data_IF_705170628467
#
_entry.id   IF_705170628467
#
_cell.length_a   1.000
_cell.length_b   1.000
_cell.length_c   1.000
_cell.angle_alpha   90.00
_cell.angle_beta   90.00
_cell.angle_gamma   90.00
#
_symmetry.space_group_name_H-M   'P 1'
#
loop_
_entity.id
_entity.type
_entity.pdbx_description
1 polymer ?
#
# COMPACT_ATOMS: atom_id res chain seq x y z
N UNK A 1 0.53 -3.03 1.11
CA UNK A 1 0.46 -3.44 2.23
C UNK A 1 1.24 -2.62 2.80
N UNK A 2 0.29 -2.64 4.24
CA UNK A 2 0.98 -2.11 5.88
C UNK A 2 2.37 -2.42 6.38
N UNK A 3 3.04 -3.61 5.79
CA UNK A 3 3.87 -4.13 6.78
C UNK A 3 5.22 -3.85 5.68
N UNK A 4 4.71 -3.22 3.94
CA UNK A 4 5.58 -2.78 2.89
C UNK A 4 6.82 -1.55 3.34
N UNK A 5 7.05 -1.34 4.24
CA UNK A 5 7.61 0.01 4.63
C UNK A 5 8.61 0.56 3.84
N UNK A 6 9.45 -0.56 2.85
CA UNK A 6 10.13 -0.04 2.05
C UNK A 6 9.86 0.38 0.88
N UNK A 7 8.50 -0.15 0.30
CA UNK A 7 7.93 0.35 -1.09
C UNK A 7 7.19 1.54 -0.34
N UNK A 8 6.59 1.57 0.49
CA UNK A 8 5.82 3.31 1.05
C UNK A 8 7.07 4.62 1.11
N UNK A 9 8.66 4.13 1.77
CA UNK A 9 9.06 5.32 1.67
C UNK A 9 9.63 5.38 0.17
N UNK A 10 9.90 4.88 -0.67
CA UNK A 10 10.05 5.13 -1.97
C UNK A 10 9.10 5.65 -3.03
N UNK A 11 7.92 4.87 -2.55
CA UNK A 11 6.38 5.69 -3.18
C UNK A 11 6.31 7.56 -2.82
N UNK A 12 6.71 7.52 -1.25
CA UNK A 12 6.48 8.79 -0.52
C UNK A 12 7.97 9.75 -1.54
N UNK A 13 8.83 9.49 -1.58
CA UNK A 13 10.32 9.91 -2.15
C UNK A 13 9.96 10.38 -3.60
N UNK A 14 9.26 9.50 -3.98
CA UNK A 14 8.97 9.48 -5.69
C UNK A 14 7.81 10.21 -6.23
N UNK A 15 7.21 10.77 -4.94
CA UNK A 15 6.06 11.36 -5.57
C UNK A 15 5.17 11.34 -5.57
N UNK A 16 4.22 10.04 -5.10
CA UNK A 16 3.17 9.42 -5.27
C UNK A 16 2.65 10.09 -3.51
N UNK A 17 1.33 10.16 -3.57
CA UNK A 17 0.40 10.60 -2.28
C UNK A 17 -0.35 9.08 -1.92
N UNK A 18 -0.16 8.85 -0.60
CA UNK A 18 -0.88 8.08 -0.54
C UNK A 18 -2.64 8.15 -0.07
N UNK A 19 -3.72 7.58 -0.53
CA UNK A 19 -5.03 7.62 -0.73
C UNK A 19 -5.89 7.03 1.22
N UNK A 20 -4.98 6.48 1.90
CA UNK A 20 -5.48 6.01 3.21
C UNK A 20 -5.08 4.22 3.36
N UNK A 21 -5.17 3.99 4.11
CA UNK A 21 -5.24 2.27 4.54
C UNK A 21 -6.88 1.17 4.27
N UNK A 22 -7.40 0.41 3.26
CA UNK A 22 -7.74 -0.65 3.36
C UNK A 22 -7.95 -1.68 3.79
N UNK A 23 -8.80 -2.11 4.97
CA UNK A 23 -8.29 -2.88 6.00
C UNK A 23 -9.36 -4.65 5.01
N UNK A 24 -8.27 -5.49 5.18
CA UNK A 24 -8.31 -6.93 4.82
C UNK A 24 -8.39 -6.32 3.10
N UNK A 25 -7.83 -6.10 2.44
CA UNK A 25 -7.92 -5.17 1.30
C UNK A 25 -7.43 -5.95 0.02
N UNK A 26 -6.42 -6.99 0.90
CA UNK A 26 -5.41 -8.07 -0.70
C UNK A 26 -5.60 -9.84 -0.10
N UNK A 27 -5.97 -10.08 -0.71
CA UNK A 27 -5.80 -11.89 0.02
C UNK A 27 -4.54 -12.29 -0.71
N UNK A 28 -3.84 -12.99 0.91
CA UNK A 28 -2.47 -13.39 0.65
C UNK A 28 -2.62 -15.00 0.22
N UNK A 29 -1.58 -15.59 -0.24
CA UNK A 29 -1.29 -16.98 -1.14
C UNK A 29 -2.10 -18.12 0.04
N UNK A 30 -1.66 -17.90 1.28
CA UNK A 30 -2.38 -18.90 2.41
C UNK A 30 -3.98 -18.79 2.94
N UNK A 31 -4.59 -17.48 2.35
CA UNK A 31 -6.20 -17.59 2.40
C UNK A 31 -6.04 -16.17 3.21
N UNK A 32 -5.12 -15.91 3.99
CA UNK A 32 -5.13 -14.69 4.91
C UNK A 32 -5.64 -13.71 4.45
N UNK A 33 -5.67 -12.02 4.70
CA UNK A 33 -5.96 -10.88 4.39
C UNK A 33 -5.77 -9.89 5.17
N UNK A 34 -4.56 -9.08 4.06
CA UNK A 34 -3.78 -8.31 4.71
C UNK A 34 -4.51 -6.54 4.63
N UNK A 35 -4.30 -5.70 5.24
CA UNK A 35 -4.74 -4.27 5.45
C UNK A 35 -3.49 -3.82 3.94
N UNK A 36 -4.24 -2.76 3.02
CA UNK A 36 -3.20 -2.18 2.03
C UNK A 36 -3.73 -0.82 2.16
N UNK A 37 -2.83 0.17 1.83
CA UNK A 37 -2.03 1.20 1.73
C UNK A 37 -2.37 1.92 0.27
N UNK A 38 -3.11 1.97 -0.74
CA UNK A 38 -3.41 2.72 -2.34
C UNK A 38 -2.42 3.96 -2.20
N UNK A 39 -2.13 3.96 -3.33
CA UNK A 39 -0.84 5.24 -3.48
C UNK A 39 -1.54 5.86 -5.25
N UNK A 40 -1.19 7.03 -5.53
CA UNK A 40 -1.85 7.66 -6.53
C UNK A 40 -0.60 8.61 -6.86
N UNK A 41 -0.35 9.08 -8.32
CA UNK A 41 0.61 10.23 -8.54
C UNK A 41 0.34 10.23 -10.25
N UNK A 42 0.08 11.53 -9.85
CA UNK A 42 -0.48 12.55 -11.00
C UNK A 42 0.61 12.73 -12.43
N UNK A 43 0.34 12.53 -13.64
CA UNK A 43 1.09 12.50 -14.50
C UNK A 43 0.76 14.10 -15.49
#
# INVERSE_FOLDING_TARGET
>A
MESNVHARHLYERVGFKQLGTIPHGFRMKDGTYENICPYYKEL
#
